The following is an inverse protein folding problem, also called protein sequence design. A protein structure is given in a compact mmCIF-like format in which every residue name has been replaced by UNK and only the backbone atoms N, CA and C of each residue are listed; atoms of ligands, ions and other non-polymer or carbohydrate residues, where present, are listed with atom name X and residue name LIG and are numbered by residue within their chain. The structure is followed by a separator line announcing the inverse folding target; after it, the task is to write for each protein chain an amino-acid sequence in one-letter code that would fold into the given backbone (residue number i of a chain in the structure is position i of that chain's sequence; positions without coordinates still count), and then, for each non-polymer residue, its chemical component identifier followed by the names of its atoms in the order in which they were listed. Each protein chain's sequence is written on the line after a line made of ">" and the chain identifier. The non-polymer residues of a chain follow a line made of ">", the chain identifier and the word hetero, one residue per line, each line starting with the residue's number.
data_IF_874140333188
#
_entry.id   IF_874140333188
#
_cell.length_a   1.000
_cell.length_b   1.000
_cell.length_c   1.000
_cell.angle_alpha   90.00
_cell.angle_beta   90.00
_cell.angle_gamma   90.00
#
_symmetry.space_group_name_H-M   'P 1'
#
loop_
_entity.id
_entity.type
_entity.pdbx_description
1 polymer ?
#
# COMPACT_ATOMS: atom_id res chain seq x y z
N UNK A 1 -3.98 13.79 -15.25
CA UNK A 1 -2.34 13.91 -15.12
C UNK A 1 -2.47 12.15 -14.18
N UNK A 2 -1.97 11.61 -15.19
CA UNK A 2 -2.14 10.05 -14.71
C UNK A 2 -0.34 9.85 -14.08
N UNK A 3 -0.98 9.30 -12.52
CA UNK A 3 0.41 9.02 -11.81
C UNK A 3 1.24 7.99 -11.88
N UNK A 4 2.78 7.99 -12.25
CA UNK A 4 3.18 6.59 -12.93
C UNK A 4 3.29 5.88 -11.78
N UNK A 5 3.06 4.46 -11.79
CA UNK A 5 3.10 3.61 -10.44
C UNK A 5 4.26 3.23 -10.05
N UNK A 6 4.79 3.33 -8.95
CA UNK A 6 5.79 3.11 -7.88
C UNK A 6 6.43 1.98 -7.79
N UNK A 7 5.76 0.91 -8.15
CA UNK A 7 5.77 -0.66 -8.44
C UNK A 7 5.25 -1.27 -8.89
N UNK A 8 5.20 -2.59 -10.06
CA UNK A 8 4.21 -3.70 -10.60
C UNK A 8 4.47 -4.90 -10.14
N UNK A 9 3.56 -5.60 -9.72
CA UNK A 9 4.29 -7.16 -9.39
C UNK A 9 2.81 -7.84 -10.09
N UNK A 10 2.67 -8.70 -11.09
CA UNK A 10 2.32 -9.71 -11.06
C UNK A 10 0.98 -8.57 -11.21
N UNK A 11 -0.70 -8.69 -11.25
CA UNK A 11 -1.66 -8.20 -10.94
C UNK A 11 -1.95 -7.11 -9.94
N UNK A 12 -0.54 -6.81 -9.29
CA UNK A 12 -1.12 -5.97 -8.42
C UNK A 12 0.03 -4.57 -8.78
N UNK A 13 -0.64 -3.64 -8.83
CA UNK A 13 0.05 -1.76 -9.16
C UNK A 13 0.25 -1.04 -7.94
N UNK A 14 1.14 -0.75 -7.59
CA UNK A 14 1.31 0.51 -6.41
C UNK A 14 1.78 1.74 -6.33
N UNK A 15 1.02 2.77 -5.83
CA UNK A 15 1.13 3.90 -6.26
C UNK A 15 1.87 4.60 -4.99
N UNK A 16 2.99 5.60 -5.21
CA UNK A 16 3.08 6.33 -3.96
C UNK A 16 2.83 8.04 -3.45
N UNK A 17 2.66 8.20 -2.68
CA UNK A 17 2.27 9.76 -2.68
C UNK A 17 2.47 9.73 -1.06
N UNK A 18 2.13 10.89 -0.62
CA UNK A 18 1.72 11.63 0.74
C UNK A 18 0.90 11.43 1.29
N UNK A 19 0.93 11.47 2.71
CA UNK A 19 -1.24 11.22 2.89
C UNK A 19 -1.68 12.12 3.35
N UNK A 20 -1.38 13.59 3.14
CA UNK A 20 -1.95 14.74 3.54
C UNK A 20 -1.25 15.98 2.69
N UNK A 21 -1.49 17.24 3.19
CA UNK A 21 -0.66 18.34 3.29
C UNK A 21 -0.12 18.41 4.53
N UNK A 22 -1.22 17.94 6.16
CA UNK A 22 -0.41 18.28 7.25
C UNK A 22 0.18 16.56 7.70
N UNK A 23 0.50 15.63 6.75
CA UNK A 23 1.09 14.80 7.06
C UNK A 23 2.28 14.43 6.04
N UNK A 24 3.06 14.30 6.24
CA UNK A 24 4.32 14.38 5.26
C UNK A 24 5.08 12.93 5.44
N UNK A 25 4.16 11.61 5.72
CA UNK A 25 4.30 10.34 5.92
C UNK A 25 3.94 9.63 4.72
N UNK A 26 5.12 9.24 3.39
CA UNK A 26 4.59 8.55 2.68
C UNK A 26 3.51 7.10 2.62
N UNK A 27 2.35 7.08 1.38
CA UNK A 27 1.37 5.97 1.75
C UNK A 27 1.51 5.39 0.25
N UNK A 28 1.67 4.29 0.20
CA UNK A 28 1.43 3.30 -0.91
C UNK A 28 -0.25 2.87 -1.05
N UNK A 29 -0.66 3.12 -1.83
CA UNK A 29 -2.20 2.52 -2.43
C UNK A 29 -1.65 1.33 -3.06
N UNK A 30 -3.01 0.70 -3.13
CA UNK A 30 -2.79 -0.68 -3.82
C UNK A 30 -3.88 -0.67 -5.29
N UNK A 31 -3.67 -1.64 -6.45
CA UNK A 31 -4.60 -1.74 -7.08
C UNK A 31 -4.03 -3.34 -7.05
N UNK A 32 -5.38 -4.11 -7.74
CA UNK A 32 -5.65 -5.18 -8.15
C UNK A 32 -6.19 -5.33 -9.49
N UNK A 33 -5.27 -5.56 -10.63
CA UNK A 33 -6.01 -5.53 -11.59
C UNK A 33 -6.63 -4.19 -12.41
N UNK A 34 -5.70 -3.04 -11.80
CA UNK A 34 -6.69 -1.42 -12.75
C UNK A 34 -7.21 -1.04 -11.41
N UNK A 35 -8.16 -1.95 -10.70
CA UNK A 35 -8.84 -1.67 -9.30
C UNK A 35 -8.44 -1.00 -8.24
N UNK A 36 -8.58 -0.65 -7.66
CA UNK A 36 -8.35 -0.53 -6.04
C UNK A 36 -8.57 -1.47 -5.21
N UNK A 37 -7.70 -2.30 -5.03
CA UNK A 37 -7.64 -3.22 -4.15
C UNK A 37 -8.56 -2.71 -2.48
N UNK A 38 -10.00 -2.98 -2.34
CA UNK A 38 -10.22 -2.98 -1.00
C UNK A 38 -9.83 -4.01 0.19
N UNK A 39 -9.63 -3.04 1.32
CA UNK A 39 -9.57 -3.81 2.79
C UNK A 39 -10.26 -4.18 3.14
N UNK A 40 -10.22 -5.27 4.88
CA UNK A 40 -11.58 -6.08 5.45
C UNK A 40 -12.62 -4.89 5.82
N UNK A 41 -12.44 -3.36 5.50
CA UNK A 41 -13.96 -2.69 5.93
C UNK A 41 -14.26 -1.85 4.90
N UNK A 42 -13.70 -2.33 3.07
CA UNK A 42 -14.67 -2.03 2.15
C UNK A 42 -13.65 -0.80 2.02
N UNK A 43 -12.66 -0.05 2.27
CA UNK A 43 -12.03 1.09 1.92
C UNK A 43 -10.81 0.04 1.10
N UNK A 44 -10.61 1.32 0.33
CA UNK A 44 -9.25 0.84 -0.47
C UNK A 44 -7.83 0.90 0.27
N UNK A 45 -7.32 -0.20 0.09
CA UNK A 45 -5.89 -0.64 0.61
C UNK A 45 -4.81 0.45 0.59
N UNK A 46 -4.41 1.19 1.72
CA UNK A 46 -3.25 1.83 1.51
C UNK A 46 -2.28 1.47 2.88
N UNK A 47 -1.01 1.53 2.57
CA UNK A 47 -0.31 1.47 3.79
C UNK A 47 0.54 2.40 4.03
N UNK A 48 0.32 3.59 5.13
CA UNK A 48 1.34 4.40 5.47
C UNK A 48 2.63 3.66 6.10
N UNK A 49 3.32 5.19 5.68
CA UNK A 49 5.25 4.99 6.47
C UNK A 49 5.75 5.72 7.33
N UNK A 50 6.96 5.59 8.20
CA UNK A 50 7.47 6.54 8.73
C UNK A 50 7.64 7.60 7.53
N UNK A 51 7.88 8.49 8.07
CA UNK A 51 8.39 9.75 7.42
C UNK A 51 10.13 9.41 6.75
N UNK A 52 10.81 8.69 7.15
CA UNK A 52 12.02 8.55 6.95
C UNK A 52 12.27 6.83 6.43
N UNK A 53 11.28 6.36 5.85
CA UNK A 53 11.10 5.79 5.16
C UNK A 53 11.81 5.38 3.95
N UNK A 54 12.97 4.37 3.72
CA UNK A 54 13.14 4.41 2.19
C UNK A 54 12.54 3.73 1.16
N UNK A 55 12.73 4.29 0.25
CA UNK A 55 12.20 3.46 -1.04
C UNK A 55 12.16 2.14 -0.93
N UNK A 56 13.79 1.39 -1.16
CA UNK A 56 13.47 0.17 -1.18
C UNK A 56 12.94 -0.42 0.37
N UNK A 57 12.53 0.11 1.61
CA UNK A 57 11.54 -0.49 2.23
C UNK A 57 10.74 -0.53 1.72
N UNK A 58 9.98 0.55 1.00
CA UNK A 58 8.59 0.51 0.77
C UNK A 58 8.44 -0.39 -0.75
N UNK A 59 9.67 -0.35 -1.42
CA UNK A 59 9.55 -1.51 -2.62
C UNK A 59 9.16 -2.72 -1.90
N UNK A 60 10.05 -3.51 -0.97
CA UNK A 60 10.11 -4.81 -0.39
C UNK A 60 8.71 -5.07 0.21
N UNK A 61 8.22 -4.12 0.45
CA UNK A 61 6.87 -4.20 1.15
C UNK A 61 6.32 -4.58 0.20
N UNK A 62 5.97 -3.97 -1.06
CA UNK A 62 4.87 -4.02 -2.30
C UNK A 62 5.23 -5.25 -2.83
N UNK A 63 6.25 -5.88 -3.26
CA UNK A 63 7.16 -6.84 -3.55
C UNK A 63 6.16 -8.08 -2.66
N UNK A 64 6.54 -7.79 -0.97
CA UNK A 64 6.24 -8.88 -0.02
C UNK A 64 4.46 -9.51 -0.18
N UNK A 65 3.73 -7.67 -0.60
CA UNK A 65 2.70 -7.89 -0.55
C UNK A 65 2.13 -8.77 -1.62
N UNK A 66 2.01 -8.54 -3.01
CA UNK A 66 2.21 -8.80 -4.01
C UNK A 66 1.70 -10.91 -4.20
N UNK A 67 3.30 -10.59 -4.15
CA UNK A 67 4.09 -11.86 -4.14
C UNK A 67 3.89 -13.35 -2.99
N UNK A 68 3.16 -12.83 -1.37
CA UNK A 68 2.73 -13.60 -0.53
C UNK A 68 1.84 -13.36 -0.03
N UNK A 69 0.91 -14.28 -0.03
CA UNK A 69 -0.60 -14.12 0.13
C UNK A 69 -0.79 -14.07 2.03
N UNK A 70 -0.22 -15.00 3.06
CA UNK A 70 -0.25 -15.23 4.35
C UNK A 70 0.25 -13.67 4.82
N UNK A 71 1.38 -12.71 4.17
CA UNK A 71 1.63 -11.70 4.64
C UNK A 71 0.73 -10.74 4.06
N UNK A 72 0.29 -10.62 3.09
CA UNK A 72 -0.75 -9.92 2.68
C UNK A 72 -2.20 -9.73 3.49
N UNK A 73 -2.43 -11.31 3.87
CA UNK A 73 -3.71 -11.17 4.66
C UNK A 73 -3.14 -10.78 6.33
N UNK A 74 -2.27 -11.02 6.48
CA UNK A 74 -1.73 -10.80 7.62
C UNK A 74 -1.25 -8.79 8.00
N UNK A 75 -1.50 -8.61 6.89
CA UNK A 75 -1.24 -6.74 6.86
C UNK A 75 -2.46 -5.95 7.10
N UNK A 76 -4.05 -7.03 6.06
CA UNK A 76 -4.83 -6.18 5.92
C UNK A 76 -5.95 -6.09 7.13
N UNK A 77 -5.25 -7.41 7.68
CA UNK A 77 -6.04 -7.75 9.11
C UNK A 77 -5.46 -6.59 10.39
N UNK A 78 -4.16 -6.55 10.66
CA UNK A 78 -3.41 -5.63 11.50
C UNK A 78 -3.81 -3.97 11.13
N UNK A 79 -4.06 -3.73 9.84
CA UNK A 79 -4.49 -2.28 9.82
C UNK A 79 -6.40 -2.28 9.80
N UNK A 80 -6.50 -3.26 9.72
CA UNK A 80 -8.21 -3.11 10.38
C UNK A 80 -8.72 -2.92 11.56
N UNK A 81 -8.11 -3.89 12.41
CA UNK A 81 -7.88 -3.30 13.94
C UNK A 81 -6.75 -2.41 14.39
N UNK A 82 -5.94 -1.55 13.57
CA UNK A 82 -5.07 -0.84 14.45
C UNK A 82 -5.67 0.85 14.42
N UNK A 83 -7.54 0.91 14.35
CA UNK A 83 -8.62 2.21 14.47
C UNK A 83 -8.98 2.36 15.60
N UNK A 84 -8.17 1.59 16.40
CA UNK A 84 -9.39 1.91 17.99
C UNK A 84 -8.32 2.25 18.92
#
# INVERSE_FOLDING_TARGET
>A
MEQEPFAVFGEFTFFKSVAGDDDPRPVIEIRHRGKPFMDLRAEPARKLFPVKASDARMRQFCRKFAENEAFRNAVLVKDAFSCC
#
